data_IF_347632378482
#
_entry.id   IF_347632378482
#
_cell.length_a   1.000
_cell.length_b   1.000
_cell.length_c   1.000
_cell.angle_alpha   90.00
_cell.angle_beta   90.00
_cell.angle_gamma   90.00
#
_symmetry.space_group_name_H-M   'P 1'
#
loop_
_entity.id
_entity.type
_entity.pdbx_description
1 polymer ?
#
# COMPACT_ATOMS: atom_id res chain seq x y z
N UNK A 1 25.86 33.04 -16.44
CA UNK A 1 24.02 32.85 -15.86
C UNK A 1 24.52 32.09 -14.43
N UNK A 2 23.74 32.80 -13.76
CA UNK A 2 23.72 31.71 -12.22
C UNK A 2 22.63 30.82 -12.44
N UNK A 3 23.17 30.00 -11.81
CA UNK A 3 22.16 29.09 -11.55
C UNK A 3 21.67 29.61 -10.00
N UNK A 4 19.92 28.93 -10.64
CA UNK A 4 18.79 29.50 -9.68
C UNK A 4 19.04 28.81 -8.85
N UNK A 5 19.87 29.67 -7.24
CA UNK A 5 19.41 29.15 -6.11
C UNK A 5 18.28 28.43 -5.52
N UNK A 6 18.14 27.08 -5.36
CA UNK A 6 17.19 26.48 -5.18
C UNK A 6 16.38 26.87 -4.08
N UNK A 7 15.38 26.98 -3.58
CA UNK A 7 14.79 27.72 -2.33
C UNK A 7 14.50 26.39 -1.57
N UNK A 8 14.95 26.24 -0.13
CA UNK A 8 14.88 25.01 0.62
C UNK A 8 13.47 24.52 0.74
N UNK A 9 12.44 25.02 0.30
CA UNK A 9 11.24 24.85 0.43
C UNK A 9 10.01 24.44 -1.13
N UNK A 10 11.12 24.76 -2.50
CA UNK A 10 10.77 24.30 -3.60
C UNK A 10 10.64 22.99 -3.88
N UNK A 11 9.66 22.49 -4.56
CA UNK A 11 9.85 20.69 -5.33
C UNK A 11 10.91 20.37 -5.76
N UNK A 12 11.25 21.02 -6.86
CA UNK A 12 12.64 20.44 -7.07
C UNK A 12 14.24 20.30 -5.93
N UNK A 13 14.04 21.27 -5.05
CA UNK A 13 14.62 21.27 -4.08
C UNK A 13 14.62 20.24 -3.21
N UNK A 14 13.04 19.70 -2.70
CA UNK A 14 13.10 18.47 -1.97
C UNK A 14 13.47 17.24 -3.04
N UNK A 15 13.23 17.38 -3.87
CA UNK A 15 13.31 16.11 -5.05
C UNK A 15 14.94 16.12 -5.19
N UNK A 16 15.69 17.24 -5.10
CA UNK A 16 16.89 17.21 -5.10
C UNK A 16 17.76 16.53 -4.34
N UNK A 17 17.02 17.11 -2.51
CA UNK A 17 17.57 16.37 -1.43
C UNK A 17 17.66 14.72 -1.08
N UNK A 18 15.97 14.20 -1.57
CA UNK A 18 15.97 13.06 -1.51
C UNK A 18 16.79 11.79 -2.86
N UNK A 19 17.39 12.39 -4.08
CA UNK A 19 18.39 12.28 -5.30
C UNK A 19 19.63 12.28 -4.62
N UNK A 20 19.88 13.05 -3.49
CA UNK A 20 21.49 13.19 -2.84
C UNK A 20 21.64 12.36 -1.45
N UNK A 21 19.90 11.59 -0.71
CA UNK A 21 20.24 10.95 -0.02
C UNK A 21 20.44 9.46 -1.01
N UNK A 22 19.75 9.05 -1.42
CA UNK A 22 19.59 7.75 -2.22
C UNK A 22 21.49 7.17 -2.83
N UNK A 23 22.03 7.90 -3.09
CA UNK A 23 23.34 8.03 -3.63
C UNK A 23 24.25 7.57 -3.14
N UNK A 24 24.81 7.69 -2.25
CA UNK A 24 25.56 7.01 -0.36
C UNK A 24 25.19 5.69 -0.69
N UNK A 25 23.49 5.58 -0.19
CA UNK A 25 23.03 4.10 0.12
C UNK A 25 23.01 3.61 -1.14
N UNK A 26 22.73 4.11 -2.58
CA UNK A 26 23.00 2.56 -3.61
C UNK A 26 24.55 2.39 -4.28
N UNK A 27 25.08 3.11 -3.65
CA UNK A 27 27.03 2.82 -3.50
C UNK A 27 27.30 1.53 -3.01
N UNK A 28 26.33 0.94 -1.29
CA UNK A 28 26.39 0.18 -0.51
C UNK A 28 25.18 -0.74 -0.23
N UNK A 29 24.79 -0.51 -1.53
CA UNK A 29 23.49 -1.34 -1.60
C UNK A 29 22.05 -1.17 -1.14
N UNK A 30 20.91 -0.56 -2.01
CA UNK A 30 20.01 -0.36 -1.05
C UNK A 30 18.72 -1.18 -1.43
N UNK A 31 17.82 -1.83 -0.50
CA UNK A 31 16.72 -2.05 -0.82
C UNK A 31 15.36 -1.38 -0.54
N UNK A 32 14.65 -1.53 -1.79
CA UNK A 32 13.02 -0.42 -1.28
C UNK A 32 12.10 -1.48 -1.03
N UNK A 33 11.83 -1.82 -0.05
CA UNK A 33 10.46 -2.16 0.49
C UNK A 33 9.24 -1.73 -0.33
N UNK A 34 8.82 -2.30 -1.36
CA UNK A 34 7.91 -1.97 -2.35
C UNK A 34 6.54 -2.70 -2.35
N UNK A 35 5.55 -1.49 -2.13
CA UNK A 35 4.30 -1.93 -2.16
C UNK A 35 3.50 -2.21 -2.96
N UNK A 36 3.82 -1.68 -4.27
CA UNK A 36 3.14 -1.15 -5.75
C UNK A 36 2.17 0.00 -5.51
N UNK A 37 2.50 0.61 -4.18
CA UNK A 37 1.23 2.60 -3.65
C UNK A 37 2.71 3.11 -4.40
N UNK A 38 1.42 4.36 -4.90
CA UNK A 38 2.50 5.51 -5.32
C UNK A 38 3.77 5.76 -4.79
N UNK A 39 3.49 6.41 -3.53
CA UNK A 39 4.82 6.41 -2.55
C UNK A 39 5.93 5.90 -2.70
N UNK A 40 5.73 4.72 -2.68
CA UNK A 40 6.50 3.16 -2.79
C UNK A 40 7.12 3.59 -3.97
N UNK A 41 6.54 3.10 -5.40
CA UNK A 41 6.49 3.41 -6.77
C UNK A 41 7.68 4.57 -6.94
N UNK A 42 7.57 5.36 -6.67
CA UNK A 42 8.17 7.25 -6.78
C UNK A 42 9.65 6.73 -5.97
N UNK A 43 9.64 6.22 -4.84
CA UNK A 43 10.89 6.08 -3.94
C UNK A 43 12.02 5.09 -5.00
N UNK A 44 10.88 3.84 -5.70
CA UNK A 44 12.22 2.94 -6.41
C UNK A 44 12.30 4.01 -7.77
N UNK A 45 11.46 4.80 -7.98
CA UNK A 45 11.72 5.01 -9.81
C UNK A 45 12.60 5.69 -9.76
N UNK A 46 13.16 7.10 -8.51
CA UNK A 46 14.18 7.61 -8.26
C UNK A 46 15.22 6.96 -7.96
N UNK A 47 15.47 5.65 -6.99
CA UNK A 47 15.99 4.84 -6.76
C UNK A 47 16.64 4.58 -7.62
N UNK A 48 16.20 3.93 -8.98
CA UNK A 48 16.40 3.61 -10.23
C UNK A 48 17.34 4.74 -11.12
N UNK A 49 16.65 5.69 -11.12
CA UNK A 49 17.03 6.81 -12.11
C UNK A 49 18.51 7.31 -11.61
N UNK A 50 19.16 7.13 -9.78
CA UNK A 50 20.32 7.63 -9.54
C UNK A 50 21.26 6.64 -10.17
N UNK A 51 20.43 5.01 -9.66
CA UNK A 51 21.30 3.78 -9.96
C UNK A 51 21.73 3.69 -11.70
N UNK A 52 20.91 4.49 -12.35
CA UNK A 52 21.53 4.06 -13.82
C UNK A 52 22.59 5.06 -14.03
N UNK A 53 22.07 6.42 -13.59
CA UNK A 53 23.65 7.39 -13.35
C UNK A 53 24.43 7.48 -12.89
N UNK A 54 25.04 6.73 -11.36
CA UNK A 54 25.59 6.61 -11.01
C UNK A 54 26.46 5.10 -10.38
N UNK A 55 25.64 4.41 -10.72
CA UNK A 55 25.79 2.65 -10.49
C UNK A 55 25.21 2.60 -9.10
N UNK A 56 25.89 1.32 -8.69
CA UNK A 56 25.26 0.81 -7.15
C UNK A 56 24.57 -0.25 -7.23
N UNK A 57 23.75 -0.88 -6.25
CA UNK A 57 22.73 -1.87 -6.43
C UNK A 57 21.77 -1.86 -5.75
N UNK A 58 20.31 -1.54 -6.59
CA UNK A 58 19.28 -1.98 -6.17
C UNK A 58 18.63 -3.03 -6.36
N UNK A 59 17.43 -3.00 -5.32
CA UNK A 59 16.63 -4.24 -5.13
C UNK A 59 15.20 -3.67 -4.56
N UNK A 60 14.12 -4.28 -5.56
CA UNK A 60 13.18 -4.13 -4.78
C UNK A 60 12.41 -5.32 -4.14
N UNK A 61 11.85 -5.24 -3.19
CA UNK A 61 11.32 -6.33 -2.28
C UNK A 61 9.84 -5.91 -1.87
N UNK A 62 8.78 -6.96 -2.19
CA UNK A 62 7.73 -6.95 -2.09
C UNK A 62 7.23 -8.40 -1.19
N UNK A 63 6.16 -8.33 0.02
CA UNK A 63 5.99 -9.28 0.74
C UNK A 63 4.61 -9.68 0.35
N UNK A 64 4.61 -11.09 0.04
CA UNK A 64 3.14 -11.99 -0.83
C UNK A 64 2.69 -12.58 0.64
N UNK A 65 1.30 -12.33 0.81
CA UNK A 65 0.15 -13.07 1.71
C UNK A 65 -1.38 -12.64 1.31
N UNK A 66 -1.65 -13.36 1.81
CA UNK A 66 -3.70 -13.19 0.76
C UNK A 66 -3.87 -12.08 1.69
N UNK A 67 -3.02 -10.80 2.20
CA UNK A 67 -3.53 -9.94 2.40
C UNK A 67 -3.17 -8.72 1.05
N UNK A 68 -2.33 -9.54 -0.20
CA UNK A 68 -1.83 -8.72 -0.84
C UNK A 68 -3.12 -8.96 -2.24
N UNK A 69 -3.78 -8.13 -2.57
CA UNK A 69 -5.00 -7.97 -3.41
C UNK A 69 -3.87 -8.39 -4.98
N UNK A 70 -4.45 -9.69 -6.07
CA UNK A 70 -3.86 -10.21 -7.08
C UNK A 70 -3.84 -8.70 -7.81
N UNK A 71 -4.85 -7.92 -8.25
CA UNK A 71 -4.49 -6.74 -9.08
C UNK A 71 -3.72 -5.54 -8.46
N UNK A 72 -3.50 -5.43 -7.18
CA UNK A 72 -2.35 -4.59 -6.79
C UNK A 72 -0.79 -5.69 -6.90
N UNK A 73 -0.76 -6.77 -6.84
CA UNK A 73 0.45 -7.66 -7.41
C UNK A 73 0.62 -7.76 -9.03
N UNK A 74 -0.11 -7.36 -9.59
CA UNK A 74 -0.03 -7.53 -10.94
C UNK A 74 0.48 -6.28 -11.73
N UNK A 75 -0.10 -4.78 -10.96
CA UNK A 75 0.46 -3.68 -11.30
C UNK A 75 1.94 -3.69 -10.74
N UNK A 76 1.97 -4.19 -9.83
CA UNK A 76 3.38 -3.99 -8.77
C UNK A 76 4.51 -4.73 -9.74
N UNK A 77 3.85 -5.81 -10.44
CA UNK A 77 4.88 -7.05 -11.33
C UNK A 77 5.06 -6.05 -12.35
N UNK A 78 4.14 -4.88 -13.46
CA UNK A 78 3.79 -4.71 -14.53
C UNK A 78 4.79 -3.38 -14.05
N UNK A 79 4.63 -2.64 -12.82
CA UNK A 79 5.53 -1.46 -12.71
C UNK A 79 7.36 -1.52 -12.60
N UNK A 80 7.27 -2.89 -11.94
CA UNK A 80 8.90 -3.19 -11.77
C UNK A 80 9.62 -3.61 -12.95
N UNK A 81 8.80 -4.54 -13.71
CA UNK A 81 8.99 -4.92 -15.26
C UNK A 81 9.78 -3.90 -16.50
N UNK A 82 8.71 -3.14 -16.33
CA UNK A 82 8.64 -1.51 -17.26
C UNK A 82 9.91 -0.64 -16.55
N UNK A 83 9.96 -0.97 -15.31
CA UNK A 83 11.36 0.08 -14.61
C UNK A 83 12.68 -0.54 -14.90
N UNK A 84 12.75 -2.05 -15.46
CA UNK A 84 13.34 -2.70 -15.55
C UNK A 84 14.83 -3.40 -13.79
N UNK A 85 13.79 -3.19 -13.04
CA UNK A 85 14.42 -3.23 -11.92
C UNK A 85 14.40 -4.69 -10.98
N UNK A 86 15.63 -5.29 -10.69
CA UNK A 86 15.41 -6.06 -9.85
C UNK A 86 14.56 -6.67 -9.12
N UNK A 87 13.68 -8.02 -8.88
CA UNK A 87 12.40 -7.75 -7.81
C UNK A 87 12.35 -9.20 -7.40
N UNK A 88 12.33 -9.21 -5.58
CA UNK A 88 11.88 -10.53 -5.14
C UNK A 88 10.63 -10.18 -4.49
N UNK A 89 9.84 -11.43 -4.54
CA UNK A 89 8.62 -11.88 -4.21
C UNK A 89 8.88 -12.43 -3.23
N UNK A 90 8.81 -12.02 -1.54
CA UNK A 90 8.67 -12.74 -0.05
C UNK A 90 7.80 -13.01 0.23
N UNK A 91 7.33 -14.43 0.50
CA UNK A 91 6.23 -14.98 0.96
C UNK A 91 6.17 -14.66 2.59
N UNK A 92 5.26 -13.93 2.93
CA UNK A 92 5.15 -13.21 4.62
C UNK A 92 3.93 -14.43 5.49
N UNK A 93 4.43 -14.20 6.31
CA UNK A 93 3.68 -15.18 7.44
C UNK A 93 3.18 -14.42 8.45
N UNK A 94 2.78 -13.28 8.37
CA UNK A 94 1.94 -12.38 9.40
C UNK A 94 0.41 -13.37 9.40
N UNK A 95 0.02 -13.54 8.75
CA UNK A 95 -1.01 -14.37 9.24
C UNK A 95 -1.05 -15.96 10.23
N UNK A 96 0.29 -16.23 10.43
CA UNK A 96 0.59 -16.84 11.65
C UNK A 96 0.88 -16.04 12.55
N UNK A 97 0.88 -14.91 12.73
CA UNK A 97 1.13 -14.18 13.85
C UNK A 97 -0.89 -13.58 15.06
N UNK A 98 -1.06 -14.45 15.80
CA UNK A 98 -2.09 -14.10 16.66
C UNK A 98 -2.27 -12.44 16.53
N UNK A 99 -1.22 -11.89 16.69
CA UNK A 99 -1.54 -10.09 17.13
C UNK A 99 -1.87 -9.74 15.46
N UNK A 100 -1.12 -10.32 14.74
CA UNK A 100 -2.25 -9.64 12.91
C UNK A 100 -3.11 -10.11 13.10
N UNK A 101 -3.67 -11.58 12.95
CA UNK A 101 -5.19 -12.31 13.11
C UNK A 101 -6.36 -11.54 13.32
N UNK A 102 -5.69 -10.89 15.29
CA UNK A 102 -6.96 -10.76 15.60
C UNK A 102 -7.27 -8.74 15.21
N UNK A 103 -6.76 -8.35 13.73
CA UNK A 103 -7.33 -7.37 13.77
C UNK A 103 -7.54 -6.13 14.49
N UNK A 104 -6.49 -5.72 15.82
CA UNK A 104 -6.72 -4.48 16.49
C UNK A 104 -6.24 -3.58 15.51
N UNK A 105 -5.67 -2.15 16.16
CA UNK A 105 -5.29 -1.04 15.69
C UNK A 105 -3.42 -1.36 15.45
N UNK A 106 -3.29 -2.44 15.63
CA UNK A 106 -1.79 -2.59 15.53
C UNK A 106 -1.27 -3.28 14.74
N UNK A 107 -2.45 -4.07 14.09
CA UNK A 107 -2.19 -4.96 12.65
C UNK A 107 -1.17 -4.62 11.55
N UNK A 108 -0.81 -3.09 11.54
CA UNK A 108 0.10 -2.86 10.57
C UNK A 108 1.23 -2.93 10.91
N UNK A 109 1.39 -2.55 12.30
CA UNK A 109 2.80 -2.85 13.06
C UNK A 109 3.30 -4.42 12.43
N UNK A 110 2.27 -5.35 12.92
CA UNK A 110 2.93 -6.46 12.98
C UNK A 110 3.08 -7.35 11.55
N UNK A 111 2.41 -6.44 10.49
CA UNK A 111 2.32 -6.91 8.98
C UNK A 111 3.28 -5.80 8.75
N UNK A 112 4.40 -4.74 8.75
CA UNK A 112 5.30 -4.15 8.38
C UNK A 112 6.42 -4.82 9.72
N UNK A 113 6.40 -5.03 10.54
CA UNK A 113 7.51 -6.23 11.42
C UNK A 113 8.21 -7.05 10.31
N UNK A 114 7.44 -7.80 9.80
CA UNK A 114 7.21 -9.24 9.07
C UNK A 114 7.62 -8.97 7.65
N UNK A 115 7.56 -7.61 7.46
CA UNK A 115 8.00 -6.92 5.94
C UNK A 115 9.56 -6.70 5.93
N UNK A 116 9.52 -6.17 6.93
CA UNK A 116 11.52 -5.25 7.67
C UNK A 116 12.52 -6.85 7.84
N UNK A 117 11.62 -7.73 8.87
CA UNK A 117 12.49 -9.28 8.77
C UNK A 117 12.62 -9.66 7.91
N UNK A 118 11.99 -9.97 6.63
CA UNK A 118 12.32 -10.04 5.63
C UNK A 118 13.31 -9.54 4.89
N UNK A 119 13.18 -8.56 4.30
CA UNK A 119 13.82 -7.44 4.11
C UNK A 119 15.48 -7.53 4.49
N UNK A 120 15.58 -7.60 5.85
CA UNK A 120 16.44 -7.80 6.70
C UNK A 120 17.48 -8.73 6.53
N UNK A 121 16.73 -10.11 6.35
CA UNK A 121 17.21 -11.64 5.99
C UNK A 121 17.41 -11.65 4.54
N UNK A 122 16.88 -10.67 3.73
CA UNK A 122 17.73 -10.76 2.04
C UNK A 122 18.96 -9.86 2.48
N UNK A 123 18.84 -8.63 2.52
CA UNK A 123 19.85 -7.74 3.09
C UNK A 123 20.95 -8.57 3.28
N UNK A 124 21.01 -9.16 4.86
CA UNK A 124 22.30 -10.09 5.22
C UNK A 124 22.90 -11.47 4.26
N UNK A 125 21.69 -11.66 3.48
CA UNK A 125 22.10 -12.95 2.56
C UNK A 125 22.95 -12.48 1.34
N UNK A 126 22.56 -11.28 0.75
CA UNK A 126 22.92 -10.90 -0.70
C UNK A 126 23.87 -9.76 -0.17
N UNK A 127 24.31 -9.15 0.58
CA UNK A 127 25.12 -7.95 1.10
C UNK A 127 24.69 -6.97 0.59
N UNK A 128 23.13 -6.26 1.11
CA UNK A 128 22.89 -4.72 1.05
C UNK A 128 22.94 -4.05 2.10
N UNK A 129 22.97 -2.89 2.37
CA UNK A 129 23.69 -2.37 3.64
C UNK A 129 22.06 -1.92 4.10
N UNK A 130 21.60 -1.29 3.12
CA UNK A 130 20.42 -0.04 3.44
C UNK A 130 18.63 -0.98 3.01
N UNK A 131 18.23 -0.25 3.95
CA UNK A 131 16.26 -0.37 3.78
C UNK A 131 15.52 0.63 3.79
N UNK A 132 15.09 1.02 2.77
CA UNK A 132 13.75 2.61 2.44
C UNK A 132 12.45 1.02 2.37
N UNK A 133 11.62 2.87 2.68
CA UNK A 133 10.10 2.52 2.50
C UNK A 133 9.84 4.07 2.13
N UNK A 134 8.12 3.56 1.11
CA UNK A 134 7.83 4.82 1.03
C UNK A 134 6.96 5.73 1.82
N UNK A 135 7.32 5.57 3.40
CA UNK A 135 6.44 6.60 4.55
C UNK A 135 6.80 8.28 3.69
N UNK A 136 6.14 9.02 3.75
CA UNK A 136 6.48 10.86 3.52
C UNK A 136 5.78 11.67 4.68
N UNK A 137 6.21 12.60 4.20
CA UNK A 137 5.65 13.99 5.21
C UNK A 137 4.23 14.15 5.67
N UNK A 138 3.08 13.30 4.38
CA UNK A 138 1.82 13.69 4.49
C UNK A 138 1.10 12.55 5.63
N UNK A 139 2.16 11.51 5.98
CA UNK A 139 1.90 10.21 7.19
C UNK A 139 1.80 10.84 8.04
N UNK A 140 2.81 12.13 8.62
CA UNK A 140 3.14 12.55 9.99
C UNK A 140 2.34 12.30 11.11
N UNK A 141 0.58 13.03 10.38
CA UNK A 141 -0.20 13.40 11.43
C UNK A 141 -1.03 12.38 11.58
N UNK A 142 -0.98 10.99 11.08
CA UNK A 142 -1.79 10.04 11.35
C UNK A 142 -1.17 8.92 12.26
N UNK A 143 -1.67 8.00 12.95
CA UNK A 143 -1.65 7.24 13.77
C UNK A 143 -0.99 5.74 13.06
N UNK A 144 0.25 6.09 12.70
CA UNK A 144 1.16 4.88 11.59
C UNK A 144 1.71 3.79 12.80
N UNK A 145 1.49 2.41 13.13
CA UNK A 145 1.78 1.86 14.15
C UNK A 145 2.90 1.27 13.02
N UNK A 146 2.98 1.23 11.50
CA UNK A 146 3.66 0.88 10.98
C UNK A 146 4.88 1.76 10.99
N UNK A 147 4.73 2.72 11.33
CA UNK A 147 6.06 3.66 11.55
C UNK A 147 6.79 3.09 12.86
N UNK A 148 6.12 3.02 13.64
CA UNK A 148 7.01 2.33 14.62
C UNK A 148 8.06 1.05 14.79
N UNK A 149 7.47 0.09 14.10
CA UNK A 149 7.60 -1.37 13.24
C UNK A 149 9.26 -0.83 12.33
N UNK A 150 9.04 0.76 11.54
CA UNK A 150 10.29 0.93 11.00
C UNK A 150 11.31 1.50 11.65
N UNK A 151 11.25 2.30 12.63
CA UNK A 151 11.71 2.97 13.24
C UNK A 151 12.86 1.90 14.30
N UNK A 152 12.16 1.40 15.03
CA UNK A 152 12.28 0.25 15.96
C UNK A 152 13.74 -0.92 14.98
N UNK A 153 13.74 -0.98 13.44
CA UNK A 153 14.65 -1.86 12.80
C UNK A 153 15.23 -1.07 11.59
N UNK A 154 15.28 0.23 11.91
CA UNK A 154 16.30 1.46 11.51
C UNK A 154 16.10 1.52 9.95
N UNK A 155 14.78 1.17 9.67
CA UNK A 155 14.38 1.57 7.77
C UNK A 155 14.30 3.16 7.67
N UNK A 156 15.00 3.51 6.50
CA UNK A 156 14.73 4.65 6.17
C UNK A 156 14.11 5.07 5.56
N UNK A 157 13.33 6.54 5.51
CA UNK A 157 12.22 7.18 4.79
C UNK A 157 12.33 8.34 4.27
N UNK A 158 13.39 8.21 3.31
CA UNK A 158 13.78 9.07 2.67
C UNK A 158 13.01 9.98 1.95
N UNK A 159 11.74 9.44 1.19
CA UNK A 159 10.66 10.69 0.95
C UNK A 159 9.80 11.71 2.46
N UNK A 160 9.87 11.13 3.38
CA UNK A 160 9.72 12.11 4.63
C UNK A 160 10.83 12.73 5.05
N UNK A 161 12.29 12.40 4.75
CA UNK A 161 13.43 13.28 5.13
C UNK A 161 13.57 14.38 4.44
N UNK A 162 13.08 14.11 2.93
CA UNK A 162 13.27 15.28 2.14
C UNK A 162 12.00 15.93 2.00
N UNK A 163 11.13 15.99 3.26
CA UNK A 163 9.68 16.78 3.49
C UNK A 163 9.12 16.40 2.06
N UNK A 164 8.45 15.16 1.01
CA UNK A 164 7.48 15.17 0.32
C UNK A 164 6.08 15.10 1.03
N UNK A 165 5.13 15.80 0.36
CA UNK A 165 3.82 15.38 0.53
C UNK A 165 3.32 14.84 -0.35
N UNK A 166 2.23 13.67 -0.28
CA UNK A 166 1.73 12.32 -1.55
C UNK A 166 1.58 13.78 -2.69
N UNK A 167 0.44 14.69 -2.66
CA UNK A 167 0.07 15.43 -3.89
C UNK A 167 1.81 16.19 -4.23
N UNK A 168 2.80 16.22 -3.66
CA UNK A 168 3.90 16.77 -4.34
C UNK A 168 4.59 15.88 -4.52
N UNK A 169 4.55 14.61 -4.82
CA UNK A 169 5.16 13.42 -4.94
C UNK A 169 3.85 12.57 -6.41
N UNK A 170 2.88 13.33 -6.71
CA UNK A 170 1.54 12.71 -7.46
C UNK A 170 2.56 13.67 -8.32
N UNK A 171 2.75 15.05 -8.45
CA UNK A 171 3.27 16.06 -9.25
C UNK A 171 4.44 15.66 -9.52
N UNK A 172 5.24 14.76 -9.07
CA UNK A 172 6.66 14.49 -9.83
C UNK A 172 6.50 13.47 -10.66
N UNK A 173 5.56 12.72 -10.28
CA UNK A 173 5.75 11.51 -11.04
C UNK A 173 4.66 12.26 -12.55
N UNK A 174 4.03 12.92 -12.39
CA UNK A 174 3.06 13.08 -13.90
C UNK A 174 4.10 14.10 -14.04
N UNK A 175 5.04 14.77 -13.74
CA UNK A 175 5.91 15.80 -14.61
C UNK A 175 7.22 14.58 -15.07
N UNK A 176 7.53 13.51 -14.72
CA UNK A 176 8.17 12.30 -15.48
C UNK A 176 7.57 11.64 -15.74
N UNK A 177 6.33 11.63 -16.05
CA UNK A 177 5.30 10.31 -17.15
C UNK A 177 5.05 9.01 -16.40
N UNK A 178 5.63 9.05 -14.76
CA UNK A 178 5.23 7.89 -14.05
C UNK A 178 3.88 7.41 -14.50
N UNK A 179 3.92 6.16 -14.73
CA UNK A 179 2.34 5.21 -14.37
C UNK A 179 2.18 5.60 -12.92
N UNK A 180 0.82 5.37 -12.30
CA UNK A 180 0.43 5.35 -11.53
C UNK A 180 0.20 6.64 -10.62
N UNK A 181 0.50 7.83 -11.27
CA UNK A 181 0.57 9.37 -10.58
C UNK A 181 -1.44 9.52 -9.97
N UNK A 182 -2.31 9.12 -11.09
CA UNK A 182 -3.34 8.67 -10.15
C UNK A 182 -3.73 7.60 -9.78
N UNK A 183 -3.28 7.08 -9.47
CA UNK A 183 -3.64 5.45 -9.23
C UNK A 183 -3.80 5.70 -7.45
N UNK A 184 -5.30 5.06 -7.00
CA UNK A 184 -6.31 5.19 -6.25
C UNK A 184 -5.48 4.63 -4.85
N UNK A 185 -5.57 5.35 -3.74
CA UNK A 185 -4.51 4.43 -2.52
C UNK A 185 -5.63 3.11 -2.52
N UNK A 186 -4.82 1.81 -2.68
CA UNK A 186 -5.21 0.51 -2.52
C UNK A 186 -4.46 -0.20 -0.80
N UNK A 187 -5.33 0.20 0.01
CA UNK A 187 -4.65 -0.62 1.40
C UNK A 187 -4.99 -1.83 0.94
N UNK A 188 -4.22 -2.97 1.64
CA UNK A 188 -4.31 -4.34 2.07
C UNK A 188 -5.81 -4.70 2.04
N UNK A 189 -5.81 -5.89 1.61
CA UNK A 189 -7.07 -6.74 1.83
C UNK A 189 -8.00 -6.92 3.42
N UNK A 190 -7.20 -6.79 4.57
CA UNK A 190 -7.26 -7.22 6.00
C UNK A 190 -8.17 -5.18 6.35
N UNK A 191 -7.82 -4.73 5.25
CA UNK A 191 -8.29 -3.26 5.92
C UNK A 191 -10.17 -3.20 5.27
N UNK A 192 -10.24 -4.53 4.49
CA UNK A 192 -11.68 -4.68 4.39
C UNK A 192 -12.46 -5.11 5.92
N UNK A 193 -12.21 -6.01 6.39
CA UNK A 193 -12.21 -6.75 8.12
C UNK A 193 -12.08 -5.35 8.63
N UNK A 194 -13.47 -4.94 9.34
CA UNK A 194 -13.55 -4.37 10.64
C UNK A 194 -12.70 -4.70 11.92
N UNK A 195 -12.19 -3.62 12.66
CA UNK A 195 -11.37 -3.53 13.69
C UNK A 195 -12.06 -4.90 14.67
N UNK A 196 -11.21 -5.82 15.05
CA UNK A 196 -11.47 -7.46 16.02
C UNK A 196 -12.09 -7.97 15.07
N UNK A 197 -12.56 -7.88 13.83
CA UNK A 197 -12.89 -9.22 12.93
C UNK A 197 -11.80 -9.75 12.65
N UNK A 198 -11.47 -11.04 12.73
CA UNK A 198 -10.07 -12.19 12.84
C UNK A 198 -9.75 -11.74 11.60
N UNK A 199 -8.44 -11.84 11.22
CA UNK A 199 -8.00 -12.18 9.88
C UNK A 199 -7.83 -13.53 9.63
N UNK A 200 -8.59 -14.00 8.28
CA UNK A 200 -8.00 -15.41 7.98
C UNK A 200 -8.02 -15.14 6.12
N UNK A 201 -7.00 -15.93 5.89
CA UNK A 201 -7.47 -16.51 4.17
C UNK A 201 -8.29 -16.79 3.80
N UNK A 202 -9.55 -17.43 4.58
CA UNK A 202 -10.81 -17.51 3.26
C UNK A 202 -11.75 -15.95 3.45
N UNK A 203 -11.53 -15.33 4.99
CA UNK A 203 -12.26 -14.11 4.60
C UNK A 203 -11.62 -13.07 3.61
N UNK A 204 -10.26 -13.50 3.57
CA UNK A 204 -9.42 -12.46 2.54
C UNK A 204 -9.87 -12.65 0.73
N UNK A 205 -9.76 -13.82 0.93
CA UNK A 205 -10.34 -14.06 -1.05
C UNK A 205 -12.02 -14.20 -0.75
N UNK A 206 -12.89 -14.32 0.31
CA UNK A 206 -13.79 -13.78 -0.33
C UNK A 206 -14.11 -12.35 -0.29
N UNK A 207 -13.10 -11.25 0.09
CA UNK A 207 -14.06 -9.81 0.07
C UNK A 207 -13.65 -9.81 -1.10
N UNK A 208 -12.10 -10.43 -2.06
CA UNK A 208 -11.32 -9.89 -3.30
C UNK A 208 -12.50 -10.60 -4.50
N UNK A 209 -13.00 -11.11 -3.83
CA UNK A 209 -14.16 -12.23 -5.34
C UNK A 209 -15.31 -11.29 -4.94
N UNK A 210 -15.99 -10.58 -4.28
CA UNK A 210 -16.89 -9.85 -4.10
C UNK A 210 -16.41 -8.48 -4.26
N UNK A 211 -15.49 -8.03 -4.13
CA UNK A 211 -14.69 -6.99 -4.66
C UNK A 211 -14.36 -7.06 -6.25
N UNK A 212 -13.79 -8.07 -6.76
CA UNK A 212 -14.11 -8.52 -8.72
C UNK A 212 -15.29 -8.09 -9.30
N UNK A 213 -16.63 -8.58 -8.83
CA UNK A 213 -17.58 -8.54 -9.44
C UNK A 213 -18.00 -6.49 -9.25
N UNK A 214 -17.52 -6.48 -8.63
CA UNK A 214 -17.61 -4.68 -8.03
C UNK A 214 -16.46 -4.19 -9.55
N UNK A 215 -15.44 -4.24 -9.47
CA UNK A 215 -14.59 -4.26 -10.04
C UNK A 215 -15.29 -4.07 -12.02
N UNK A 216 -15.54 -5.54 -12.18
CA UNK A 216 -16.29 -5.84 -13.79
C UNK A 216 -17.52 -4.84 -13.94
N UNK A 217 -18.03 -4.38 -13.18
CA UNK A 217 -19.19 -3.69 -13.31
C UNK A 217 -18.56 -2.21 -13.32
N UNK A 218 -17.43 -1.87 -13.38
CA UNK A 218 -17.38 -0.91 -13.81
C UNK A 218 -16.74 0.32 -13.13
N UNK A 219 -17.04 -0.11 -11.62
CA UNK A 219 -16.86 1.08 -10.59
C UNK A 219 -15.56 1.32 -10.09
N UNK A 220 -15.26 2.32 -9.74
CA UNK A 220 -13.93 2.57 -9.77
C UNK A 220 -13.54 3.24 -8.52
N UNK A 221 -13.75 3.46 -7.23
CA UNK A 221 -13.50 2.83 -5.89
C UNK A 221 -14.64 2.25 -5.13
N UNK A 222 -14.20 1.39 -4.58
CA UNK A 222 -15.27 0.84 -3.92
C UNK A 222 -14.76 -0.26 -2.66
N UNK A 223 -15.18 -0.45 -1.26
CA UNK A 223 -15.09 -1.19 -0.44
C UNK A 223 -16.07 -2.48 -0.16
N UNK A 224 -15.86 -3.58 0.06
CA UNK A 224 -16.75 -4.57 0.39
C UNK A 224 -15.86 -4.57 2.37
N UNK A 225 -16.60 -4.07 2.92
CA UNK A 225 -16.09 -4.61 4.50
C UNK A 225 -16.91 -5.57 4.98
N UNK A 226 -16.39 -6.10 5.87
CA UNK A 226 -16.76 -7.46 6.57
C UNK A 226 -17.07 -7.37 7.86
N UNK A 227 -18.01 -7.42 8.17
CA UNK A 227 -18.68 -7.02 9.92
C UNK A 227 -19.06 -8.44 10.52
N UNK A 228 -18.83 -8.18 11.95
CA UNK A 228 -19.33 -9.71 12.56
C UNK A 228 -20.78 -9.62 13.50
N UNK A 229 -21.49 -10.71 13.88
CA UNK A 229 -22.35 -10.11 15.01
C UNK A 229 -22.60 -11.31 15.49
N UNK A 230 -23.06 -11.29 16.86
CA UNK A 230 -23.21 -12.83 17.08
C UNK A 230 -24.21 -13.60 16.46
N UNK A 231 -23.76 -14.57 16.06
CA UNK A 231 -24.61 -15.83 15.35
C UNK A 231 -24.29 -15.62 13.79
N UNK A 232 -23.41 -14.46 13.38
CA UNK A 232 -22.91 -14.41 11.64
C UNK A 232 -22.30 -13.17 11.29
N UNK A 233 -22.25 -12.99 10.01
CA UNK A 233 -21.47 -11.98 9.34
C UNK A 233 -22.22 -11.52 8.71
N UNK A 234 -21.76 -10.16 7.93
CA UNK A 234 -22.16 -9.17 7.12
C UNK A 234 -21.67 -8.68 6.44
N UNK A 235 -22.17 -7.98 5.14
CA UNK A 235 -21.00 -6.74 3.94
C UNK A 235 -21.36 -5.60 3.91
N UNK A 236 -20.58 -4.95 4.47
CA UNK A 236 -20.95 -3.23 3.68
C UNK A 236 -20.26 -3.35 2.40
N UNK A 237 -21.07 -2.83 2.03
CA UNK A 237 -20.64 -1.73 0.35
C UNK A 237 -19.90 -0.77 0.25
N UNK A 238 -19.05 0.00 0.32
CA UNK A 238 -18.95 1.16 0.68
C UNK A 238 -18.53 1.94 -1.18
N UNK A 239 -18.74 2.60 -1.83
CA UNK A 239 -18.75 3.07 -3.16
C UNK A 239 -18.73 4.54 -3.51
N UNK A 240 -18.01 5.29 -4.17
CA UNK A 240 -18.50 6.80 -4.67
C UNK A 240 -19.68 7.01 -4.46
N UNK A 241 -19.93 8.20 -4.06
CA UNK A 241 -21.75 8.35 -4.72
C UNK A 241 -22.04 8.91 -5.77
N UNK A 242 -21.30 9.03 -6.73
CA UNK A 242 -21.61 9.01 -8.05
C UNK A 242 -21.62 7.62 -8.42
N UNK A 243 -21.43 6.46 -8.20
CA UNK A 243 -21.49 5.29 -8.30
C UNK A 243 -22.33 4.38 -7.93
N UNK A 244 -23.23 4.91 -6.83
CA UNK A 244 -24.28 4.24 -6.46
C UNK A 244 -25.02 2.97 -7.43
N UNK A 245 -25.99 3.98 -8.58
CA UNK A 245 -27.03 4.19 -8.80
C UNK A 245 -26.12 2.35 -9.92
N UNK A 246 -24.87 2.14 -9.86
CA UNK A 246 -23.76 1.46 -10.82
C UNK A 246 -23.74 0.15 -10.21
N UNK A 247 -23.75 0.43 -8.63
CA UNK A 247 -23.53 -0.80 -7.63
C UNK A 247 -25.13 -1.46 -7.84
N UNK A 248 -25.82 -0.87 -7.82
CA UNK A 248 -27.40 -1.78 -7.83
C UNK A 248 -27.37 -2.63 -9.09
N UNK A 249 -26.84 -2.33 -10.13
CA UNK A 249 -27.04 -3.40 -11.43
C UNK A 249 -26.66 -4.67 -11.24
N UNK A 250 -24.91 -4.73 -10.03
CA UNK A 250 -24.60 -6.23 -9.93
C UNK A 250 -25.30 -7.14 -8.63
N UNK A 251 -25.96 -6.34 -7.79
CA UNK A 251 -27.19 -6.65 -6.39
C UNK A 251 -27.59 -7.71 -6.65
N UNK A 252 -27.97 -8.75 -7.48
CA UNK A 252 -28.46 -9.59 -7.43
C UNK A 252 -26.89 -11.19 -7.59
N UNK A 253 -25.86 -10.45 -8.38
CA UNK A 253 -24.84 -11.37 -8.51
C UNK A 253 -24.27 -11.49 -7.13
N UNK A 254 -23.99 -10.07 -6.95
CA UNK A 254 -23.26 -10.03 -5.07
C UNK A 254 -24.22 -10.55 -4.19
N UNK A 255 -25.43 -10.63 -3.71
CA UNK A 255 -26.16 -11.21 -3.06
C UNK A 255 -26.28 -12.56 -2.63
N UNK A 256 -26.03 -12.90 -4.05
CA UNK A 256 -25.62 -14.56 -4.71
C UNK A 256 -24.87 -14.98 -4.11
N UNK A 257 -23.60 -14.78 -4.39
CA UNK A 257 -22.01 -14.58 -3.89
C UNK A 257 -21.74 -14.64 -2.59
N UNK A 258 -22.22 -13.34 -2.29
CA UNK A 258 -21.99 -13.40 -0.71
C UNK A 258 -23.21 -14.20 0.38
N UNK A 259 -24.06 -14.85 -0.17
CA UNK A 259 -25.15 -15.80 0.90
C UNK A 259 -24.11 -17.33 0.38
N UNK A 260 -23.80 -17.39 -0.40
CA UNK A 260 -23.02 -18.63 -0.98
C UNK A 260 -21.87 -18.93 0.06
N UNK A 261 -21.14 -17.90 0.29
CA UNK A 261 -19.77 -17.60 1.22
C UNK A 261 -20.55 -17.41 2.93
N UNK A 262 -21.79 -17.63 3.37
CA UNK A 262 -22.27 -17.61 4.29
C UNK A 262 -22.74 -16.39 4.81
N UNK A 263 -22.86 -15.20 3.87
CA UNK A 263 -23.08 -13.43 4.97
C UNK A 263 -24.29 -13.68 4.67
N UNK A 264 -24.89 -13.17 5.62
CA UNK A 264 -26.38 -12.92 5.72
C UNK A 264 -26.76 -12.12 5.05
N UNK A 265 -26.46 -10.71 4.94
CA UNK A 265 -26.63 -9.29 4.43
C UNK A 265 -25.59 -8.64 3.58
N UNK A 266 -25.99 -8.45 2.10
CA UNK A 266 -24.94 -7.34 1.98
C UNK A 266 -25.67 -5.94 2.04
N UNK A 267 -25.03 -4.98 2.52
CA UNK A 267 -25.72 -3.42 2.68
C UNK A 267 -25.13 -2.58 1.64
N UNK A 268 -25.95 -1.26 1.19
CA UNK A 268 -25.12 -0.19 0.69
C UNK A 268 -24.79 1.16 1.89
N UNK A 269 -23.50 1.36 1.95
CA UNK A 269 -23.25 2.56 2.89
C UNK A 269 -23.97 3.61 2.03
N UNK A 270 -25.04 4.61 2.99
CA UNK A 270 -25.85 5.53 1.92
C UNK A 270 -24.71 7.13 2.06
N UNK A 271 -23.75 6.75 2.80
CA UNK A 271 -22.55 8.08 3.34
C UNK A 271 -21.70 7.79 1.99
N UNK A 272 -21.61 6.68 0.99
CA UNK A 272 -20.81 6.27 0.27
C UNK A 272 -19.17 6.02 0.67
N UNK A 273 -18.16 5.88 -0.05
CA UNK A 273 -16.80 5.72 0.49
C UNK A 273 -16.50 7.23 0.83
N UNK A 274 -15.45 7.27 1.40
CA UNK A 274 -14.96 8.02 2.75
C UNK A 274 -13.36 7.57 2.82
N UNK A 275 -12.46 8.31 2.43
CA UNK A 275 -11.20 8.27 2.86
C UNK A 275 -11.07 8.00 4.47
N UNK A 276 -10.49 6.88 4.77
CA UNK A 276 -10.00 6.09 6.08
C UNK A 276 -11.63 6.09 7.02
N UNK A 277 -12.60 5.78 5.85
CA UNK A 277 -13.76 5.77 6.76
C UNK A 277 -14.39 4.15 7.25
N UNK A 278 -13.30 2.94 7.29
CA UNK A 278 -13.05 1.79 7.55
C UNK A 278 -13.20 1.17 9.41
N UNK A 279 -12.89 2.62 9.98
CA UNK A 279 -12.29 2.70 11.64
C UNK A 279 -13.40 3.89 12.14
N UNK A 280 -14.45 4.16 11.38
CA UNK A 280 -14.91 5.47 12.66
C UNK A 280 -15.85 4.80 12.94
N UNK A 281 -15.62 4.89 14.75
CA UNK A 281 -17.01 4.85 15.51
C UNK A 281 -17.79 5.51 15.17
N UNK A 282 -19.37 4.82 14.92
CA UNK A 282 -20.38 5.46 14.21
C UNK A 282 -20.63 6.71 16.28
N UNK A 283 -20.56 8.05 15.97
CA UNK A 283 -20.49 8.84 17.23
C UNK A 283 -22.33 8.79 17.49
#
# INVERSE_FOLDING_TARGET
MADPVAHPGTLPAKEAVLREALRPRLAHGLIVAYSGGVDSSFLLWVAEQERRRHGGRLLAVTAVSASLAQMERQDAARFVAELGVEHRWENSRELSNPDYTRNDLTRCYHCKTELFRLSHALAASLGYSFIAYGYNASDRGDFRPGQTAAAEQGILAPLDDADLAKEEIRSLMRAYDIPFAEKAASPCLSSRLMTGVAVTPQRLRDVEELEAILHRAGLGVFRVRLHEYPGGQWLRLEVMPAEMTKALSVRDELQRAARQRGYAWVTLDLAGYRMGGGNRRPG
#
